data_IF_170284618186
#
_entry.id   IF_170284618186
#
_cell.length_a   1.000
_cell.length_b   1.000
_cell.length_c   1.000
_cell.angle_alpha   90.00
_cell.angle_beta   90.00
_cell.angle_gamma   90.00
#
_symmetry.space_group_name_H-M   'P 1'
#
loop_
_entity.id
_entity.type
_entity.pdbx_description
1 polymer ?
#
# COMPACT_ATOMS: atom_id res chain seq x y z
N UNK A 1 6.20 -9.82 -11.53
CA UNK A 1 6.44 -8.42 -10.82
C UNK A 1 5.17 -7.15 -11.41
N UNK A 2 5.06 -6.40 -11.24
CA UNK A 2 3.70 -5.30 -11.90
C UNK A 2 4.21 -4.00 -11.46
N UNK A 3 3.24 -2.87 -12.44
CA UNK A 3 3.31 -1.81 -12.46
C UNK A 3 1.99 -1.27 -11.93
N UNK A 4 2.51 0.17 -11.20
CA UNK A 4 0.88 0.91 -10.84
C UNK A 4 1.19 2.02 -11.61
N UNK A 5 -0.11 2.69 -12.50
CA UNK A 5 -0.28 3.80 -13.35
C UNK A 5 -1.20 4.58 -12.80
N UNK A 6 -0.93 5.64 -11.70
CA UNK A 6 -1.28 6.31 -11.20
C UNK A 6 -2.81 6.89 -12.06
N UNK A 7 -2.45 7.10 -13.01
CA UNK A 7 -3.74 8.32 -13.98
C UNK A 7 -4.29 7.21 -14.83
N UNK A 8 -4.38 5.85 -15.17
CA UNK A 8 -5.02 5.24 -15.51
C UNK A 8 -6.28 4.25 -15.15
N UNK A 9 -7.28 5.07 -15.50
CA UNK A 9 -8.83 4.36 -15.14
C UNK A 9 -9.06 2.70 -15.35
N UNK A 10 -9.69 2.11 -14.70
CA UNK A 10 -10.06 1.10 -14.90
C UNK A 10 -10.74 0.47 -16.75
N UNK A 11 -11.80 2.05 -16.87
CA UNK A 11 -12.44 2.09 -18.00
C UNK A 11 -11.58 2.11 -19.24
N UNK A 12 -10.52 2.63 -18.86
CA UNK A 12 -9.25 2.68 -20.09
C UNK A 12 -8.20 1.67 -20.07
N UNK A 13 -8.25 1.31 -18.98
CA UNK A 13 -6.81 -0.05 -18.77
C UNK A 13 -7.18 -0.95 -20.04
N UNK A 14 -8.01 -1.39 -20.47
CA UNK A 14 -8.06 -2.77 -21.21
C UNK A 14 -7.14 -3.08 -22.17
N UNK A 15 -5.81 -2.35 -23.28
CA UNK A 15 -5.24 -2.31 -24.08
C UNK A 15 -4.21 -2.16 -23.25
N UNK A 16 -3.73 -1.26 -22.10
CA UNK A 16 -2.77 -1.68 -21.51
C UNK A 16 -2.64 -3.29 -20.37
N UNK A 17 -3.74 -3.43 -19.99
CA UNK A 17 -3.66 -4.99 -19.43
C UNK A 17 -3.65 -6.15 -20.34
N UNK A 18 -3.99 -5.75 -21.68
CA UNK A 18 -3.73 -6.94 -22.61
C UNK A 18 -2.06 -6.99 -22.86
N UNK A 19 -1.51 -5.89 -22.91
CA UNK A 19 -0.01 -5.82 -22.98
C UNK A 19 0.78 -6.05 -22.01
N UNK A 20 0.30 -5.85 -20.90
CA UNK A 20 0.59 -6.45 -19.63
C UNK A 20 0.79 -7.64 -19.40
N UNK A 21 -0.33 -8.62 -19.71
CA UNK A 21 -0.69 -9.75 -19.67
C UNK A 21 0.53 -10.96 -20.48
N UNK A 22 0.46 -10.34 -21.65
CA UNK A 22 1.45 -10.83 -22.74
C UNK A 22 2.77 -10.82 -22.30
N UNK A 23 3.47 -10.00 -21.22
CA UNK A 23 4.44 -9.85 -20.62
C UNK A 23 4.53 -10.61 -19.20
N UNK A 24 3.26 -10.94 -18.77
CA UNK A 24 3.20 -11.80 -17.28
C UNK A 24 3.32 -10.60 -16.28
N UNK A 25 2.54 -9.22 -16.46
CA UNK A 25 3.47 -7.96 -15.58
C UNK A 25 2.11 -7.95 -14.97
N UNK A 26 1.96 -7.95 -14.16
CA UNK A 26 0.32 -7.47 -13.08
C UNK A 26 -0.14 -5.71 -12.87
N UNK A 27 -1.08 -5.57 -13.70
CA UNK A 27 -1.54 -4.10 -13.24
C UNK A 27 -2.08 -4.04 -12.25
N UNK A 28 -1.20 -3.13 -10.93
CA UNK A 28 -1.61 -3.08 -9.84
C UNK A 28 -2.55 -1.76 -9.88
N UNK A 29 -3.93 -2.07 -9.21
CA UNK A 29 -5.04 -0.75 -9.10
C UNK A 29 -4.88 -0.55 -8.18
N UNK A 30 -5.35 0.93 -7.67
CA UNK A 30 -5.12 1.78 -6.29
C UNK A 30 -6.97 1.65 -5.73
N UNK A 31 -6.97 1.28 -4.70
CA UNK A 31 -8.50 1.75 -3.75
C UNK A 31 -8.16 2.94 -3.00
N UNK A 32 -9.24 3.47 -2.60
CA UNK A 32 -9.49 4.66 -1.59
C UNK A 32 -10.54 4.45 -0.35
N UNK A 33 -10.37 5.12 0.79
CA UNK A 33 -11.77 5.32 1.57
C UNK A 33 -13.09 5.46 1.02
N UNK A 34 -12.92 6.00 -0.70
CA UNK A 34 -14.23 6.53 -0.92
C UNK A 34 -14.77 5.72 -2.29
N UNK A 35 -14.02 4.87 -2.29
CA UNK A 35 -14.62 3.72 -3.23
C UNK A 35 -15.66 2.64 -2.54
N UNK A 36 -16.89 2.93 -3.18
CA UNK A 36 -18.32 2.49 -2.93
C UNK A 36 -18.18 0.83 -3.30
N UNK A 37 -18.60 -0.34 -3.25
CA UNK A 37 -18.93 -1.44 -3.29
C UNK A 37 -18.85 -1.65 -5.14
N UNK A 38 -19.61 -0.98 -5.53
CA UNK A 38 -19.70 -0.67 -7.15
C UNK A 38 -18.44 -0.52 -7.89
N UNK A 39 -17.72 0.59 -7.14
CA UNK A 39 -16.67 0.99 -7.66
C UNK A 39 -15.18 -0.45 -7.24
N UNK A 40 -15.46 -0.41 -6.30
CA UNK A 40 -14.41 -1.96 -6.08
C UNK A 40 -14.33 -2.89 -6.94
N UNK A 41 -15.75 -3.50 -7.01
CA UNK A 41 -16.06 -4.05 -8.13
C UNK A 41 -15.40 -3.66 -9.77
N UNK A 42 -15.29 -2.68 -9.95
CA UNK A 42 -14.65 -2.29 -11.21
C UNK A 42 -13.17 -2.34 -11.11
N UNK A 43 -12.89 -1.68 -10.06
CA UNK A 43 -11.38 -1.38 -9.72
C UNK A 43 -10.93 -3.40 -9.80
N UNK A 44 -11.35 -4.19 -9.46
CA UNK A 44 -11.23 -5.61 -9.39
C UNK A 44 -10.87 -6.18 -10.33
N UNK A 45 -11.84 -5.88 -11.30
CA UNK A 45 -11.60 -6.56 -13.05
C UNK A 45 -10.24 -6.33 -13.30
N UNK A 46 -10.23 -7.33 -13.54
CA UNK A 46 -8.73 -7.55 -14.50
C UNK A 46 -7.69 -7.02 -13.80
N UNK A 47 -7.57 -7.07 -12.60
CA UNK A 47 -6.24 -6.76 -11.79
C UNK A 47 -6.22 -7.69 -11.45
N UNK A 48 -4.40 -8.05 -11.01
CA UNK A 48 -3.37 -9.04 -10.64
C UNK A 48 -2.60 -8.76 -9.70
N UNK A 49 -2.07 -9.77 -9.20
CA UNK A 49 -1.42 -9.07 -7.93
C UNK A 49 -1.82 -8.74 -6.63
N UNK A 50 -1.83 -7.71 -6.56
CA UNK A 50 -2.56 -6.99 -4.98
C UNK A 50 -3.23 -5.76 -5.69
N UNK A 51 -4.23 -5.56 -4.85
CA UNK A 51 -4.61 -4.21 -4.61
C UNK A 51 -4.29 -3.33 -3.75
N UNK A 52 -3.88 -2.04 -4.36
CA UNK A 52 -3.25 -0.80 -3.31
C UNK A 52 -4.00 -0.02 -2.78
N UNK A 53 -4.67 -0.50 -1.53
CA UNK A 53 -5.10 0.62 -0.75
C UNK A 53 -4.52 1.92 0.06
N UNK A 54 -4.90 3.39 -0.60
CA UNK A 54 -4.19 4.03 -0.48
C UNK A 54 -5.40 4.94 0.49
N UNK A 55 -4.39 6.18 1.20
CA UNK A 55 -5.35 7.28 1.52
C UNK A 55 -4.84 7.93 0.86
N UNK A 56 -6.12 8.93 0.44
CA UNK A 56 -5.59 10.53 -0.14
C UNK A 56 -5.37 11.65 0.58
N UNK A 57 -3.76 11.68 0.67
CA UNK A 57 -3.05 12.85 1.50
C UNK A 57 -4.03 14.60 1.19
N UNK A 58 -5.42 15.06 1.51
CA UNK A 58 -5.95 15.91 0.95
C UNK A 58 -7.02 16.05 1.09
N UNK A 59 -7.98 15.16 1.97
CA UNK A 59 -9.40 15.31 2.44
C UNK A 59 -9.02 15.91 4.12
N UNK A 60 -9.09 17.37 4.18
CA UNK A 60 -8.60 17.79 5.24
C UNK A 60 -10.07 17.53 6.18
N UNK A 61 -9.31 16.29 7.53
CA UNK A 61 -9.74 16.40 8.47
C UNK A 61 -10.13 15.15 8.53
N UNK A 62 -9.66 14.03 7.91
CA UNK A 62 -9.12 12.87 8.01
C UNK A 62 -7.85 12.86 8.95
N UNK A 63 -7.47 12.73 10.31
CA UNK A 63 -6.90 12.28 11.11
C UNK A 63 -5.97 10.92 10.51
N UNK A 64 -5.24 10.95 10.49
CA UNK A 64 -4.30 9.66 10.62
C UNK A 64 -5.43 8.50 10.79
N UNK A 65 -5.55 8.15 10.13
CA UNK A 65 -6.69 6.90 9.49
C UNK A 65 -5.85 5.74 10.52
N UNK A 66 -6.71 5.79 11.56
CA UNK A 66 -6.00 4.84 13.11
C UNK A 66 -6.65 3.39 12.56
N UNK A 67 -5.74 2.36 13.08
CA UNK A 67 -5.86 1.00 11.94
C UNK A 67 -6.82 -0.08 12.62
N UNK A 68 -8.21 0.71 13.31
CA UNK A 68 -9.37 0.53 13.68
C UNK A 68 -10.34 0.75 12.05
N UNK A 69 -9.60 2.31 11.49
CA UNK A 69 -10.51 2.08 10.73
C UNK A 69 -10.33 1.60 8.88
N UNK A 70 -8.92 0.78 9.26
CA UNK A 70 -8.74 0.58 7.91
C UNK A 70 -8.70 -1.10 7.91
N UNK A 71 -9.20 -1.86 8.79
CA UNK A 71 -9.35 -3.20 8.90
C UNK A 71 -11.05 -3.05 8.03
N UNK A 72 -12.07 -3.10 7.97
CA UNK A 72 -13.01 -3.11 7.30
C UNK A 72 -12.63 -2.84 5.75
N UNK A 73 -12.07 -1.68 5.78
CA UNK A 73 -12.36 -1.30 4.07
C UNK A 73 -11.06 -2.51 3.65
N UNK A 74 -9.96 -2.69 4.38
CA UNK A 74 -9.65 -4.26 3.57
C UNK A 74 -10.03 -4.91 3.65
N UNK A 75 -10.83 -5.92 4.43
CA UNK A 75 -11.72 -7.04 4.75
C UNK A 75 -13.03 -6.48 3.23
N UNK A 76 -13.16 -5.57 2.75
CA UNK A 76 -14.65 -4.68 1.56
C UNK A 76 -13.38 -5.24 0.47
N UNK A 77 -12.53 -4.57 0.53
CA UNK A 77 -11.48 -4.94 -0.62
C UNK A 77 -10.93 -6.21 -1.19
N UNK A 78 -10.93 -6.78 -0.26
CA UNK A 78 -10.36 -8.38 -0.28
C UNK A 78 -11.63 -9.27 -0.74
N UNK A 79 -12.62 -8.56 -0.37
CA UNK A 79 -13.92 -9.66 -0.53
C UNK A 79 -14.04 -9.38 -1.98
N UNK A 80 -14.49 -8.01 -2.34
CA UNK A 80 -14.65 -7.68 -3.87
C UNK A 80 -13.40 -8.03 -4.53
N UNK A 81 -12.37 -8.07 -4.65
CA UNK A 81 -10.93 -8.68 -5.41
C UNK A 81 -10.66 -10.09 -5.41
N UNK A 82 -10.65 -10.67 -4.73
CA UNK A 82 -10.28 -11.87 -4.22
C UNK A 82 -8.57 -11.57 -4.01
N UNK A 83 -7.78 -10.94 -4.13
CA UNK A 83 -6.97 -10.49 -3.83
C UNK A 83 -6.25 -10.17 -2.71
N UNK A 84 -4.87 -10.17 -2.52
CA UNK A 84 -3.94 -9.53 -1.52
C UNK A 84 -4.26 -8.31 -1.63
N UNK A 85 -4.44 -7.10 0.09
CA UNK A 85 -4.27 -5.51 0.01
C UNK A 85 -3.46 -5.38 0.49
N UNK A 86 -2.49 -4.91 -0.09
CA UNK A 86 -1.39 -3.82 0.37
C UNK A 86 -2.03 -1.77 0.82
N UNK A 87 -1.40 -1.55 2.09
CA UNK A 87 -1.56 -0.43 2.48
C UNK A 87 -0.94 0.47 2.52
N UNK A 88 -0.76 1.62 2.10
CA UNK A 88 -0.27 2.91 2.15
C UNK A 88 -0.91 4.25 2.63
N UNK A 89 -0.23 3.99 3.69
CA UNK A 89 -1.60 5.04 4.63
C UNK A 89 -0.37 5.88 5.37
N UNK A 90 0.94 6.54 5.25
CA UNK A 90 1.57 7.28 5.26
C UNK A 90 2.21 7.12 6.28
N UNK A 91 2.72 5.54 6.32
CA UNK A 91 3.88 4.67 7.38
C UNK A 91 5.04 5.33 7.30
N UNK A 92 5.19 6.15 9.02
CA UNK A 92 6.25 6.66 8.99
C UNK A 92 7.26 5.99 10.70
N UNK A 93 5.97 5.12 11.01
CA UNK A 93 6.92 4.84 12.13
C UNK A 93 6.85 3.03 12.59
N UNK A 94 7.71 2.14 12.89
CA UNK A 94 7.64 0.82 13.03
C UNK A 94 6.11 0.29 13.90
N UNK A 95 5.68 0.78 14.98
CA UNK A 95 4.55 0.68 15.49
C UNK A 95 3.45 0.78 14.36
N UNK A 96 3.52 1.91 13.63
CA UNK A 96 2.37 1.81 12.60
C UNK A 96 2.58 0.90 11.81
N UNK A 97 3.54 0.49 11.12
CA UNK A 97 3.55 -0.68 10.24
C UNK A 97 3.17 -1.56 10.74
N UNK A 98 3.73 -2.10 11.98
CA UNK A 98 3.23 -3.42 12.81
C UNK A 98 1.71 -3.28 12.92
N UNK A 99 1.01 -2.48 13.48
CA UNK A 99 -0.50 -2.20 13.89
C UNK A 99 -1.00 -2.52 12.33
N UNK A 100 -0.82 -1.94 10.81
CA UNK A 100 -1.34 -1.88 9.50
C UNK A 100 -0.61 -3.44 9.26
N UNK A 101 -0.04 -3.98 9.33
CA UNK A 101 0.24 -5.48 9.31
C UNK A 101 -0.30 -6.41 9.82
N UNK A 102 -1.04 -6.20 10.70
CA UNK A 102 -1.89 -7.29 11.27
C UNK A 102 -3.15 -7.10 10.93
N UNK A 103 -3.38 -5.99 9.91
CA UNK A 103 -5.21 -6.15 9.13
C UNK A 103 -5.07 -6.15 7.68
N UNK A 104 -3.95 -6.47 7.26
CA UNK A 104 -3.47 -6.21 5.89
C UNK A 104 -2.60 -6.80 4.96
N UNK A 105 -2.39 -7.59 3.98
CA UNK A 105 -1.81 -8.41 3.57
C UNK A 105 0.06 -7.71 3.61
N UNK A 106 0.09 -6.31 2.79
CA UNK A 106 1.16 -5.85 2.64
C UNK A 106 1.24 -4.41 3.16
N UNK A 107 2.31 -3.77 3.56
CA UNK A 107 2.54 -2.85 4.13
C UNK A 107 3.28 -1.45 3.21
N UNK A 108 3.19 -0.88 2.43
CA UNK A 108 3.78 0.29 1.42
C UNK A 108 4.46 1.49 2.81
N UNK A 109 5.99 1.92 2.58
CA UNK A 109 6.20 3.01 3.16
C UNK A 109 6.92 3.46 2.06
N UNK A 110 6.54 5.21 1.95
CA UNK A 110 7.33 5.51 0.31
C UNK A 110 7.85 6.71 1.64
N UNK A 111 6.94 7.86 1.73
CA UNK A 111 7.48 8.88 2.51
C UNK A 111 8.43 8.90 3.62
N UNK A 112 8.47 7.88 4.34
CA UNK A 112 9.64 8.12 5.41
C UNK A 112 10.85 7.50 4.70
N UNK A 113 11.16 6.92 3.63
CA UNK A 113 12.39 6.47 2.95
C UNK A 113 12.93 7.71 2.44
N UNK A 114 12.05 8.71 1.25
CA UNK A 114 12.54 9.83 0.69
C UNK A 114 12.81 11.05 2.22
N UNK A 115 11.88 11.06 3.43
CA UNK A 115 12.41 11.84 4.32
C UNK A 115 13.92 11.54 4.53
N UNK A 116 14.11 10.57 4.78
CA UNK A 116 15.51 10.16 5.45
C UNK A 116 16.86 10.38 4.26
N UNK A 117 15.97 9.79 3.21
CA UNK A 117 16.99 10.54 1.98
C UNK A 117 17.37 12.05 2.08
N UNK A 118 16.25 13.00 2.46
CA UNK A 118 16.56 14.62 2.26
C UNK A 118 17.47 14.89 2.75
N UNK A 119 16.56 13.97 4.47
CA UNK A 119 17.53 14.63 5.82
C UNK A 119 19.20 14.18 5.75
N UNK A 120 19.73 13.09 5.24
CA UNK A 120 20.91 12.78 5.01
C UNK A 120 21.45 13.99 4.10
N UNK A 121 20.91 14.33 2.83
CA UNK A 121 21.45 15.44 1.77
C UNK A 121 21.37 16.62 2.76
N UNK A 122 20.32 16.91 3.28
CA UNK A 122 20.99 18.40 4.34
C UNK A 122 21.99 18.43 5.27
N UNK A 123 22.11 16.70 5.57
CA UNK A 123 23.52 16.60 6.78
C UNK A 123 24.41 16.63 6.16
N UNK A 124 24.64 16.62 4.47
CA UNK A 124 25.74 16.01 3.83
C UNK A 124 26.49 14.91 4.37
N UNK A 125 25.55 13.97 4.98
CA UNK A 125 25.67 12.29 4.76
C UNK A 125 25.63 11.05 3.69
N UNK A 126 25.88 10.70 3.88
CA UNK A 126 25.60 8.94 2.78
C UNK A 126 24.05 9.07 3.23
N UNK A 127 23.22 8.83 2.44
CA UNK A 127 21.93 8.30 2.41
C UNK A 127 21.79 7.24 3.08
N UNK A 128 22.08 6.25 2.01
CA UNK A 128 21.95 4.66 1.93
C UNK A 128 22.08 3.91 3.59
N UNK A 129 23.19 4.22 4.35
CA UNK A 129 22.93 3.63 5.81
C UNK A 129 21.53 4.31 6.51
N UNK A 130 20.66 4.67 6.25
CA UNK A 130 19.68 5.93 7.21
C UNK A 130 18.73 5.67 6.58
N UNK A 131 18.45 5.41 4.83
CA UNK A 131 17.82 4.48 4.65
C UNK A 131 17.88 2.68 5.21
N UNK A 132 18.30 2.36 4.93
CA UNK A 132 18.85 0.53 5.23
C UNK A 132 18.47 0.66 6.75
N UNK A 133 18.81 1.33 7.94
CA UNK A 133 18.40 1.18 9.30
C UNK A 133 16.67 1.54 9.45
N UNK A 134 16.16 2.65 8.36
CA UNK A 134 14.62 2.87 8.38
C UNK A 134 14.33 1.33 8.00
N UNK A 135 14.27 0.68 6.70
CA UNK A 135 13.46 0.01 6.25
C UNK A 135 14.25 -1.54 6.91
N UNK A 136 15.11 -1.77 8.02
CA UNK A 136 15.26 -2.81 8.70
C UNK A 136 13.91 -2.61 9.87
N UNK A 137 14.06 -1.62 10.54
CA UNK A 137 13.22 -0.91 12.19
C UNK A 137 11.82 -1.32 11.44
N UNK A 138 11.55 -0.68 9.98
CA UNK A 138 10.00 -0.68 9.53
C UNK A 138 9.60 -2.31 9.42
N UNK A 139 10.56 -3.31 8.83
CA UNK A 139 10.49 -5.24 8.64
C UNK A 139 10.36 -5.57 9.31
N UNK A 140 10.91 -5.42 10.51
CA UNK A 140 11.52 -6.30 11.94
C UNK A 140 9.78 -5.74 12.75
N UNK A 141 9.59 -4.91 12.51
CA UNK A 141 7.87 -4.65 13.08
C UNK A 141 6.79 -5.17 12.53
N UNK A 142 6.74 -4.99 10.55
CA UNK A 142 5.96 -5.54 10.09
C UNK A 142 6.19 -7.67 10.35
N UNK A 143 7.31 -8.19 10.44
CA UNK A 143 7.32 -9.33 10.36
C UNK A 143 7.22 -10.29 11.84
N UNK A 144 7.10 -8.91 13.45
CA UNK A 144 6.70 -9.49 14.64
C UNK A 144 5.50 -9.34 14.55
N UNK A 145 4.36 -8.46 13.58
CA UNK A 145 3.51 -7.88 13.87
C UNK A 145 2.50 -9.88 13.48
N UNK A 146 3.19 -10.29 12.76
CA UNK A 146 2.33 -11.82 12.05
C UNK A 146 2.85 -12.86 13.06
N UNK A 147 3.62 -12.85 14.06
CA UNK A 147 4.50 -13.86 14.77
C UNK A 147 2.98 -14.06 16.33
N UNK A 148 1.86 -13.35 16.09
CA UNK A 148 0.94 -13.42 17.33
C UNK A 148 -0.16 -13.68 16.66
N UNK A 149 -0.59 -15.09 15.92
CA UNK A 149 -1.89 -16.05 16.10
C UNK A 149 -1.44 -16.92 15.86
N UNK A 150 -1.01 -18.24 16.86
CA UNK A 150 -0.73 -19.76 16.97
C UNK A 150 -0.97 -20.00 18.37
N UNK A 151 -2.59 -19.64 18.41
CA UNK A 151 -3.74 -20.31 19.86
C UNK A 151 -4.75 -20.79 18.82
#
# INVERSE_FOLDING_TARGET
DGVIVVDCPPEEADPLTDALDAHSVSLIRLATPTSDDDRLTVIARRTSGFVYYVSVAGVTGVKEAQAGSVAPAVERVRKASGLPVAVGFGIKTPERAAEVARVSDAVVAGSVLVDEVAAALEANEPAAPRVLAKVRSLADAVKGARVRETV
#
